data_IF_495875920202
#
_entry.id   IF_495875920202
#
_cell.length_a   1.000
_cell.length_b   1.000
_cell.length_c   1.000
_cell.angle_alpha   90.00
_cell.angle_beta   90.00
_cell.angle_gamma   90.00
#
_symmetry.space_group_name_H-M   'P 1'
#
loop_
_entity.id
_entity.type
_entity.pdbx_description
1 polymer ?
#
# COMPACT_ATOMS: atom_id res chain seq x y z
N UNK A 1 -9.78 -9.37 -7.79
CA UNK A 1 -10.24 -10.33 -7.21
C UNK A 1 -9.35 -11.14 -7.37
N UNK A 2 -8.92 -12.09 -6.21
CA UNK A 2 -8.07 -12.84 -5.34
C UNK A 2 -8.73 -14.07 -5.67
N UNK A 3 -8.39 -15.33 -6.27
CA UNK A 3 -8.54 -16.45 -6.59
C UNK A 3 -8.21 -16.98 -5.39
N UNK A 4 -9.14 -18.12 -4.76
CA UNK A 4 -9.21 -18.44 -3.79
C UNK A 4 -8.15 -19.80 -3.16
N UNK A 5 -7.73 -20.11 -3.86
CA UNK A 5 -6.39 -20.97 -3.97
C UNK A 5 -5.15 -20.28 -3.62
N UNK A 6 -5.22 -18.77 -4.16
CA UNK A 6 -4.06 -18.56 -3.87
C UNK A 6 -4.11 -17.60 -2.34
N UNK A 7 -5.28 -16.89 -2.32
CA UNK A 7 -5.42 -16.65 -0.85
C UNK A 7 -5.32 -17.60 0.36
N UNK A 8 -5.74 -18.80 -0.57
CA UNK A 8 -5.36 -19.84 0.94
C UNK A 8 -3.77 -20.23 1.12
N UNK A 9 -3.00 -20.25 -0.15
CA UNK A 9 -1.64 -20.25 0.23
C UNK A 9 -0.93 -18.56 0.60
N UNK A 10 -1.33 -17.91 0.44
CA UNK A 10 -1.43 -16.50 1.45
C UNK A 10 -1.20 -16.93 3.16
N UNK A 11 -2.63 -17.02 3.18
CA UNK A 11 -3.03 -17.44 4.57
C UNK A 11 -2.11 -18.65 4.90
N UNK A 12 -1.58 -19.77 4.28
CA UNK A 12 -0.93 -20.70 5.38
C UNK A 12 0.34 -20.20 5.22
N UNK A 13 0.99 -19.26 4.04
CA UNK A 13 2.29 -18.47 4.49
C UNK A 13 2.39 -17.68 5.46
N UNK A 14 1.37 -16.43 6.29
CA UNK A 14 1.56 -16.32 7.02
C UNK A 14 1.39 -16.96 8.63
N UNK A 15 0.79 -18.28 8.33
CA UNK A 15 1.16 -19.21 9.70
C UNK A 15 2.20 -19.47 9.37
N UNK A 16 2.86 -19.92 8.49
CA UNK A 16 4.54 -20.11 8.73
C UNK A 16 5.10 -18.83 8.99
N UNK A 17 5.04 -17.22 8.73
CA UNK A 17 5.69 -16.30 9.49
C UNK A 17 5.71 -16.14 10.46
N UNK A 18 4.15 -16.71 11.27
CA UNK A 18 4.05 -16.40 12.75
C UNK A 18 4.88 -17.43 13.77
N UNK A 19 4.47 -18.86 13.06
CA UNK A 19 5.37 -19.89 13.66
C UNK A 19 7.46 -19.35 13.24
N UNK A 20 7.78 -19.28 12.60
CA UNK A 20 9.10 -18.97 12.04
C UNK A 20 10.01 -17.96 13.17
N UNK A 21 8.86 -16.94 13.33
CA UNK A 21 9.41 -15.64 14.12
C UNK A 21 8.76 -15.18 15.10
N UNK A 22 8.21 -16.24 15.54
CA UNK A 22 7.42 -16.56 17.09
C UNK A 22 6.33 -15.05 17.18
N UNK A 23 5.80 -14.69 16.18
CA UNK A 23 4.90 -13.36 16.58
C UNK A 23 3.06 -13.76 15.96
N UNK A 24 2.77 -12.74 16.38
CA UNK A 24 1.35 -12.96 15.97
C UNK A 24 0.77 -11.81 15.28
N UNK A 25 0.32 -11.92 13.95
CA UNK A 25 0.10 -11.19 12.82
C UNK A 25 -1.58 -10.85 12.86
N UNK A 26 -1.42 -9.66 13.43
CA UNK A 26 -2.99 -8.84 13.61
C UNK A 26 -3.63 -8.14 12.62
N UNK A 27 -2.92 -8.01 11.36
CA UNK A 27 -3.50 -7.51 10.51
C UNK A 27 -2.79 -8.26 9.13
N UNK A 28 -3.36 -8.46 8.32
CA UNK A 28 -2.49 -9.02 6.94
C UNK A 28 -2.98 -8.25 5.84
N UNK A 29 -3.05 -7.42 4.51
CA UNK A 29 -3.88 -6.84 3.54
C UNK A 29 -2.66 -6.76 2.53
N UNK A 30 -3.36 -6.77 1.58
CA UNK A 30 -2.45 -6.29 -0.12
C UNK A 30 -2.30 -4.46 -0.29
N UNK A 31 -1.11 -4.40 -0.29
CA UNK A 31 -0.76 -3.03 -0.94
C UNK A 31 -0.42 -2.53 -2.00
N UNK A 32 -0.24 -3.46 -2.77
CA UNK A 32 -0.09 -3.70 -4.27
C UNK A 32 -0.93 -3.15 -5.48
N UNK A 33 -0.85 -3.16 -6.66
CA UNK A 33 -1.79 -3.25 -8.10
C UNK A 33 -3.02 -3.81 -7.25
N UNK A 34 -2.89 -4.36 -7.11
CA UNK A 34 -4.00 -5.66 -6.95
C UNK A 34 -5.14 -4.70 -5.70
N UNK A 35 -4.36 -4.31 -4.42
CA UNK A 35 -5.11 -3.31 -3.77
C UNK A 35 -5.50 -1.68 -4.77
N UNK A 36 -5.23 -1.25 -5.47
CA UNK A 36 -4.84 -0.34 -6.47
C UNK A 36 -6.13 -0.24 -7.03
N UNK A 37 -6.90 -1.36 -7.75
CA UNK A 37 -7.20 -2.02 -8.95
C UNK A 37 -7.07 -2.18 -10.25
N UNK A 38 -5.91 -2.03 -10.15
CA UNK A 38 -5.09 -2.27 -11.98
C UNK A 38 -3.94 -3.55 -11.88
N UNK A 39 -3.95 -4.65 -10.90
CA UNK A 39 -3.15 -5.89 -11.69
C UNK A 39 -2.78 -6.27 -12.73
N UNK A 40 -1.97 -6.53 -13.25
CA UNK A 40 -1.68 -8.01 -14.27
C UNK A 40 -1.72 -9.12 -13.44
N UNK A 41 -1.81 -9.67 -14.74
CA UNK A 41 -1.51 -11.21 -14.22
C UNK A 41 -0.03 -11.56 -13.61
N UNK A 42 0.85 -11.14 -14.21
CA UNK A 42 2.09 -10.88 -13.98
C UNK A 42 2.79 -10.59 -12.35
N UNK A 43 1.17 -9.29 -11.68
CA UNK A 43 1.87 -8.71 -10.07
C UNK A 43 2.39 -9.61 -9.21
N UNK A 44 2.95 -8.98 -8.47
CA UNK A 44 3.27 -9.22 -7.49
C UNK A 44 2.03 -9.26 -6.06
N UNK A 45 1.94 -10.45 -5.20
CA UNK A 45 1.15 -9.84 -3.84
C UNK A 45 1.94 -9.46 -3.44
N UNK A 46 1.99 -7.98 -2.90
CA UNK A 46 2.42 -7.14 -1.98
C UNK A 46 1.28 -7.47 -0.50
N UNK A 47 2.10 -8.21 -0.01
CA UNK A 47 1.73 -8.90 1.44
C UNK A 47 2.08 -8.00 2.03
N UNK A 48 1.39 -7.16 3.22
CA UNK A 48 1.80 -6.08 4.04
C UNK A 48 1.01 -6.53 5.61
N UNK A 49 1.76 -6.74 6.13
CA UNK A 49 1.10 -6.97 7.52
C UNK A 49 1.31 -6.54 8.95
N UNK A 50 1.03 -6.22 9.77
CA UNK A 50 1.33 -5.79 11.43
C UNK A 50 0.81 -7.08 12.33
N UNK A 51 2.12 -6.89 13.09
CA UNK A 51 2.39 -8.35 13.88
C UNK A 51 2.79 -7.51 15.47
N UNK A 52 2.72 -8.57 16.38
CA UNK A 52 3.33 -8.30 17.73
C UNK A 52 3.86 -9.74 18.32
N UNK A 53 4.79 -8.85 18.95
CA UNK A 53 5.82 -10.47 19.91
C UNK A 53 5.35 -10.21 20.85
N UNK A 54 5.52 -11.60 21.65
CA UNK A 54 5.80 -11.48 23.26
C UNK A 54 5.76 -10.92 24.03
N UNK A 55 5.32 -10.44 25.05
CA UNK A 55 5.83 -9.25 25.98
C UNK A 55 6.72 -9.28 26.54
N UNK A 56 7.77 -10.41 26.45
CA UNK A 56 9.21 -10.41 27.07
C UNK A 56 9.80 -9.89 25.93
N UNK A 57 9.63 -9.56 24.92
CA UNK A 57 10.17 -9.22 23.65
C UNK A 57 10.44 -7.42 24.04
N UNK A 58 8.95 -7.10 24.36
CA UNK A 58 9.00 -5.49 24.64
C UNK A 58 9.72 -5.36 25.97
N UNK A 59 9.41 -6.08 26.97
CA UNK A 59 10.44 -5.85 27.75
C UNK A 59 11.98 -5.84 28.11
N UNK A 60 12.82 -6.29 26.97
CA UNK A 60 13.63 -6.26 26.84
C UNK A 60 14.57 -5.12 26.96
N UNK A 61 15.68 -4.88 27.18
CA UNK A 61 16.64 -3.64 27.51
C UNK A 61 16.88 -3.11 25.93
N UNK A 62 17.60 -3.58 25.13
CA UNK A 62 17.23 -3.15 23.73
C UNK A 62 16.81 -3.36 23.09
N UNK A 63 16.55 -2.93 21.80
CA UNK A 63 15.12 -3.01 20.99
C UNK A 63 15.88 -4.03 19.96
N UNK A 64 14.72 -5.05 19.60
CA UNK A 64 14.69 -5.95 18.59
C UNK A 64 14.58 -5.75 17.22
N UNK A 65 14.54 -6.26 16.31
CA UNK A 65 14.42 -5.81 15.01
C UNK A 65 12.81 -5.87 14.53
N UNK A 66 12.12 -4.48 14.22
CA UNK A 66 10.60 -3.94 14.15
C UNK A 66 10.17 -4.20 12.58
N UNK A 67 10.88 -4.73 11.44
CA UNK A 67 10.36 -5.07 10.40
C UNK A 67 10.83 -6.32 10.03
N UNK A 68 9.87 -7.22 9.58
CA UNK A 68 10.07 -8.80 8.84
C UNK A 68 10.03 -8.21 7.45
N UNK A 69 10.72 -8.74 6.63
CA UNK A 69 11.07 -8.94 5.71
C UNK A 69 11.70 -10.23 5.00
N UNK A 70 10.61 -10.61 3.99
CA UNK A 70 10.78 -12.00 3.13
C UNK A 70 11.49 -12.16 2.03
N UNK A 71 12.46 -12.51 1.51
CA UNK A 71 12.77 -12.94 -0.07
C UNK A 71 11.24 -13.48 -0.67
N UNK A 72 11.35 -12.95 -1.79
CA UNK A 72 9.98 -13.34 -2.88
C UNK A 72 10.05 -14.36 -2.84
N UNK A 73 9.16 -15.16 -2.79
CA UNK A 73 8.93 -16.48 -3.63
C UNK A 73 6.92 -16.95 -3.74
N UNK A 74 7.29 -17.39 -5.08
CA UNK A 74 5.78 -17.20 -5.57
C UNK A 74 5.04 -16.22 -6.16
N UNK A 75 5.89 -15.13 -6.65
CA UNK A 75 5.49 -13.73 -6.38
C UNK A 75 4.73 -13.49 -4.98
N UNK A 76 5.03 -13.62 -3.88
CA UNK A 76 5.04 -13.13 -2.80
C UNK A 76 5.63 -12.50 -2.20
N UNK A 77 5.58 -11.19 -2.00
CA UNK A 77 6.32 -9.93 -1.67
C UNK A 77 5.79 -9.43 -0.20
N UNK A 78 6.44 -10.44 1.07
CA UNK A 78 5.76 -10.19 2.60
C UNK A 78 6.86 -9.34 3.28
N UNK A 79 6.28 -8.25 3.37
CA UNK A 79 6.95 -7.38 4.67
C UNK A 79 5.89 -6.88 5.56
N UNK A 80 6.45 -6.75 7.25
CA UNK A 80 5.25 -6.52 7.98
C UNK A 80 5.69 -5.59 9.30
N UNK A 81 5.79 -4.83 9.80
CA UNK A 81 5.72 -3.90 10.77
C UNK A 81 5.47 -4.75 12.35
N UNK A 82 6.24 -4.26 12.95
CA UNK A 82 6.03 -4.33 14.69
C UNK A 82 4.64 -3.70 15.17
N UNK A 83 3.92 -3.41 15.93
CA UNK A 83 3.28 -2.88 16.82
C UNK A 83 3.71 -1.70 17.11
N UNK A 84 4.48 -1.53 17.95
CA UNK A 84 5.35 -0.89 18.80
C UNK A 84 5.95 0.68 17.21
N UNK A 85 6.35 0.06 15.88
CA UNK A 85 6.63 0.28 14.97
C UNK A 85 5.20 0.85 14.33
N UNK A 86 4.41 -0.07 14.31
CA UNK A 86 3.24 0.57 13.49
C UNK A 86 2.75 2.03 14.86
N UNK A 87 2.38 1.90 15.55
CA UNK A 87 2.46 3.08 16.32
C UNK A 87 2.97 4.05 15.97
N UNK A 88 4.45 4.30 16.12
CA UNK A 88 5.17 5.02 15.73
C UNK A 88 4.86 5.77 14.47
N UNK A 89 4.74 5.22 13.47
CA UNK A 89 4.08 5.50 11.92
C UNK A 89 3.19 6.26 12.01
N UNK A 90 1.34 5.85 12.86
CA UNK A 90 1.04 6.41 13.31
C UNK A 90 1.27 7.88 13.86
N UNK A 91 1.96 7.76 14.47
CA UNK A 91 2.44 9.23 15.30
C UNK A 91 2.85 10.44 14.13
N UNK A 92 3.56 9.31 13.58
CA UNK A 92 4.53 10.66 12.24
C UNK A 92 3.39 10.45 11.43
N UNK A 93 2.17 10.35 11.15
CA UNK A 93 0.86 10.21 10.08
C UNK A 93 1.65 10.07 8.73
N UNK A 94 2.62 8.90 8.72
CA UNK A 94 3.05 7.71 7.97
C UNK A 94 1.74 7.35 6.89
N UNK A 95 1.73 7.91 5.35
CA UNK A 95 0.68 7.93 4.60
C UNK A 95 0.33 6.01 4.61
N UNK A 96 1.43 5.23 4.52
CA UNK A 96 1.51 3.83 3.89
C UNK A 96 0.74 3.10 5.01
N UNK A 97 1.02 3.40 6.15
CA UNK A 97 0.24 2.84 7.57
C UNK A 97 -1.41 3.08 6.97
N UNK A 98 -1.36 4.28 7.00
CA UNK A 98 -3.35 4.60 6.75
C UNK A 98 -3.81 3.90 5.84
N UNK A 99 -3.01 3.70 4.40
CA UNK A 99 -3.57 2.99 3.25
C UNK A 99 -3.49 1.45 3.46
N UNK A 100 -2.87 0.82 4.72
CA UNK A 100 -2.95 -0.21 4.77
C UNK A 100 -3.84 -0.32 5.82
N UNK A 101 -4.67 0.19 6.74
CA UNK A 101 -5.23 -0.15 7.31
C UNK A 101 -6.59 0.56 6.37
N UNK A 102 -6.83 0.79 5.19
CA UNK A 102 -7.58 0.37 4.30
C UNK A 102 -8.50 0.02 2.84
N UNK A 103 -6.89 -0.86 3.20
CA UNK A 103 -7.02 -2.29 2.13
C UNK A 103 -8.48 -2.86 1.61
N UNK A 104 -8.53 -2.77 0.44
CA UNK A 104 -9.96 -3.63 0.35
C UNK A 104 -9.82 -5.28 0.09
N UNK A 105 -8.25 -5.28 0.36
CA UNK A 105 -8.20 -7.24 -0.02
C UNK A 105 -7.31 -7.48 1.66
N UNK A 106 -8.57 -8.02 2.58
CA UNK A 106 -7.63 -8.35 3.85
C UNK A 106 -7.25 -10.00 3.65
N UNK A 107 -6.27 -10.20 3.89
CA UNK A 107 -6.29 -11.75 4.24
C UNK A 107 -6.51 -12.50 5.43
N UNK A 108 -5.58 -11.82 6.70
CA UNK A 108 -5.87 -12.08 7.71
C UNK A 108 -6.85 -10.82 8.70
N UNK A 109 -7.28 -10.73 9.68
CA UNK A 109 -7.48 -9.65 10.76
C UNK A 109 -8.39 -10.03 12.14
N UNK A 110 -7.07 -9.50 12.93
CA UNK A 110 -8.04 -9.71 14.08
C UNK A 110 -8.87 -8.53 14.51
N UNK A 111 -10.17 -8.53 14.30
CA UNK A 111 -10.95 -7.89 14.67
C UNK A 111 -11.05 -6.42 15.95
N UNK A 112 -10.96 -7.21 16.69
CA UNK A 112 -10.47 -6.25 17.97
C UNK A 112 -9.59 -5.20 17.98
N UNK A 113 -8.64 -5.93 17.57
CA UNK A 113 -7.58 -5.41 17.88
C UNK A 113 -7.69 -3.96 15.90
N UNK A 114 -8.07 -4.65 15.26
CA UNK A 114 -8.74 -3.72 13.81
C UNK A 114 -9.15 -2.70 14.37
N UNK A 115 -10.86 -2.59 14.90
CA UNK A 115 -11.48 -1.93 15.46
C UNK A 115 -10.77 -0.90 16.17
N UNK A 116 -10.21 -0.82 17.23
CA UNK A 116 -9.72 -0.39 17.99
C UNK A 116 -8.30 0.61 17.44
N UNK A 117 -7.34 -0.28 16.34
CA UNK A 117 -6.58 0.59 16.50
C UNK A 117 -6.65 1.35 14.92
N UNK A 118 -8.07 0.87 14.26
CA UNK A 118 -8.56 1.40 13.06
C UNK A 118 -8.99 3.33 14.26
N UNK A 119 -9.69 3.03 14.88
CA UNK A 119 -10.68 3.96 15.57
C UNK A 119 -9.71 5.25 16.05
N UNK A 120 -8.63 4.73 17.11
CA UNK A 120 -7.17 5.64 17.07
C UNK A 120 -6.62 6.43 16.02
N UNK A 121 -6.30 5.73 14.97
CA UNK A 121 -5.67 6.09 13.85
C UNK A 121 -6.43 7.13 13.21
N UNK A 122 -7.44 7.54 13.56
CA UNK A 122 -8.02 8.96 13.24
C UNK A 122 -7.66 10.02 13.87
N UNK A 123 -7.18 9.64 14.93
CA UNK A 123 -7.10 11.27 15.41
C UNK A 123 -5.64 11.61 15.21
N UNK A 124 -4.38 10.75 14.80
CA UNK A 124 -3.07 10.80 14.26
C UNK A 124 -2.67 11.07 13.23
N UNK A 125 -4.31 11.33 12.31
CA UNK A 125 -4.02 11.65 10.12
C UNK A 125 -3.97 13.38 10.60
N UNK A 126 -2.53 13.51 9.70
CA UNK A 126 -2.16 14.94 9.51
C UNK A 126 -2.29 15.24 8.29
N UNK A 127 -3.51 15.84 7.53
CA UNK A 127 -3.08 16.26 6.74
C UNK A 127 -1.84 17.01 5.89
N UNK A 128 -1.63 17.54 6.07
CA UNK A 128 -0.38 18.34 6.20
C UNK A 128 0.98 17.27 5.91
N UNK A 129 1.52 16.86 6.96
CA UNK A 129 2.50 15.57 7.13
C UNK A 129 2.27 14.22 5.93
N UNK A 130 1.10 14.25 5.86
CA UNK A 130 0.76 13.13 4.18
C UNK A 130 0.67 14.31 2.80
N UNK A 131 0.31 14.81 3.16
CA UNK A 131 0.48 15.84 1.26
C UNK A 131 2.05 15.92 1.50
N UNK A 132 3.05 16.31 2.37
CA UNK A 132 4.43 16.74 2.23
C UNK A 132 5.21 14.82 1.61
N UNK A 133 4.59 13.95 2.28
CA UNK A 133 5.22 12.84 2.04
C UNK A 133 5.14 12.14 0.56
N UNK A 134 2.94 12.33 0.25
CA UNK A 134 3.38 12.19 -1.14
C UNK A 134 3.70 12.80 -2.23
N UNK A 135 3.84 14.59 -2.05
CA UNK A 135 4.97 15.16 -2.92
C UNK A 135 6.19 14.45 -3.40
N UNK A 136 6.68 14.12 -1.79
CA UNK A 136 8.30 13.42 -2.05
C UNK A 136 8.32 12.22 -2.65
N UNK A 137 7.35 11.52 -2.56
CA UNK A 137 6.95 10.43 -3.32
C UNK A 137 6.86 10.41 -4.51
N UNK A 138 6.00 11.42 -4.96
CA UNK A 138 5.94 11.35 -6.74
C UNK A 138 6.42 12.44 -7.02
N UNK A 139 7.76 12.97 -6.61
CA UNK A 139 8.79 14.53 -7.20
C UNK A 139 10.22 13.24 -7.28
N UNK A 140 9.96 11.50 -6.17
CA UNK A 140 11.16 10.97 -6.61
C UNK A 140 10.99 9.97 -7.79
N UNK A 141 9.58 9.37 -7.58
CA UNK A 141 9.54 8.37 -8.57
C UNK A 141 8.89 9.11 -10.09
N UNK A 142 8.66 10.43 -10.46
CA UNK A 142 9.15 11.08 -11.41
C UNK A 142 10.30 10.68 -11.94
N UNK A 143 11.28 11.77 -10.89
CA UNK A 143 12.69 11.75 -10.91
C UNK A 143 13.43 10.06 -11.73
N UNK A 144 13.19 9.09 -10.92
CA UNK A 144 13.25 7.87 -10.90
C UNK A 144 12.47 6.98 -12.52
N UNK A 145 11.62 7.33 -12.87
CA UNK A 145 10.73 6.03 -13.73
C UNK A 145 10.41 7.04 -15.02
N UNK A 146 9.58 8.55 -15.09
CA UNK A 146 8.99 8.97 -16.26
C UNK A 146 10.28 10.12 -17.12
N UNK A 147 11.92 10.25 -16.49
CA UNK A 147 12.48 10.92 -17.38
C UNK A 147 13.81 9.30 -18.13
N UNK A 148 13.45 8.26 -18.31
CA UNK A 148 13.56 7.11 -18.93
C UNK A 148 13.19 7.60 -20.42
N UNK A 149 14.18 7.06 -21.30
CA UNK A 149 13.89 7.16 -22.84
C UNK A 149 12.06 6.02 -23.36
N UNK A 150 12.11 5.10 -22.44
CA UNK A 150 11.08 3.85 -22.43
C UNK A 150 10.75 4.13 -20.70
N UNK A 151 9.22 4.30 -20.94
CA UNK A 151 8.57 3.89 -19.50
C UNK A 151 7.09 2.92 -19.59
N UNK A 152 7.61 1.92 -18.92
CA UNK A 152 6.31 1.55 -18.73
C UNK A 152 5.10 1.95 -18.02
N UNK A 153 3.53 1.11 -18.35
CA UNK A 153 2.34 2.38 -17.92
C UNK A 153 3.08 2.21 -16.55
N UNK A 154 2.80 1.02 -15.34
CA UNK A 154 2.74 0.85 -14.60
C UNK A 154 3.20 1.77 -13.30
N UNK A 155 4.55 2.81 -14.01
CA UNK A 155 5.27 3.50 -13.74
C UNK A 155 4.37 4.56 -13.60
N UNK A 156 3.64 5.15 -14.50
CA UNK A 156 2.81 6.40 -14.61
C UNK A 156 2.29 6.62 -13.46
N UNK A 157 1.55 5.27 -12.85
CA UNK A 157 0.51 5.33 -11.51
C UNK A 157 1.45 5.38 -10.25
N UNK A 158 2.35 5.08 -10.17
CA UNK A 158 3.36 5.11 -9.00
C UNK A 158 4.12 6.79 -8.65
N UNK A 159 3.19 7.47 -10.55
CA UNK A 159 3.57 9.32 -10.01
C UNK A 159 1.97 9.75 -9.71
N UNK A 160 0.95 9.14 -10.35
CA UNK A 160 -0.22 9.94 -10.39
C UNK A 160 -0.97 9.43 -9.48
N UNK A 161 -0.35 8.34 -8.38
CA UNK A 161 -1.54 8.22 -7.42
C UNK A 161 -1.32 8.81 -6.15
N UNK A 162 0.32 9.26 -5.98
CA UNK A 162 0.82 10.20 -4.80
C UNK A 162 -0.16 11.32 -5.01
N UNK A 163 -0.51 11.98 -6.25
CA UNK A 163 -0.88 13.31 -6.65
C UNK A 163 -2.21 13.38 -6.32
N UNK A 164 -2.88 12.16 -7.06
CA UNK A 164 -3.80 12.04 -6.56
C UNK A 164 -4.72 12.64 -4.98
N UNK A 165 -3.67 11.39 -4.27
CA UNK A 165 -4.02 11.41 -2.88
C UNK A 165 -3.40 13.04 -2.11
N UNK A 166 -2.64 13.67 -2.69
CA UNK A 166 -2.45 15.16 -2.61
C UNK A 166 -3.69 15.63 -2.68
N UNK A 167 -4.47 15.73 -3.61
CA UNK A 167 -5.57 16.63 -4.12
C UNK A 167 -6.61 15.77 -2.98
N UNK A 168 -7.03 14.78 -2.88
CA UNK A 168 -7.96 14.32 -1.89
C UNK A 168 -7.85 14.84 -0.44
N UNK A 169 -6.69 14.86 -0.02
CA UNK A 169 -6.25 14.78 1.00
C UNK A 169 -6.51 17.06 1.22
N UNK A 170 -5.79 17.10 -0.15
CA UNK A 170 -6.66 18.71 -0.12
C UNK A 170 -7.84 19.17 0.24
N UNK A 171 -8.82 18.00 -0.62
CA UNK A 171 -10.29 18.29 -0.59
C UNK A 171 -11.40 17.96 0.62
N UNK A 172 -10.74 16.59 1.22
CA UNK A 172 -11.38 15.84 1.90
C UNK A 172 -10.59 15.94 3.07
N UNK A 173 -9.64 16.65 3.45
CA UNK A 173 -9.09 16.52 4.81
C UNK A 173 -9.02 15.22 5.49
N UNK A 174 -8.82 14.02 4.65
CA UNK A 174 -9.10 12.49 5.33
C UNK A 174 -7.59 11.60 4.31
N UNK A 175 -7.58 10.58 5.05
CA UNK A 175 -7.03 9.84 4.81
C UNK A 175 -6.99 9.12 3.02
N UNK A 176 -6.74 9.04 1.66
CA UNK A 176 -7.05 8.84 0.83
C UNK A 176 -7.44 7.37 0.84
N UNK A 177 -8.62 6.52 -0.31
CA UNK A 177 -8.63 5.23 -0.33
C UNK A 177 -7.53 4.14 -1.24
N UNK A 178 -7.76 3.18 -1.10
CA UNK A 178 -6.09 2.72 -1.71
C UNK A 178 -6.73 2.58 -3.21
N UNK A 179 -7.82 2.43 -3.40
CA UNK A 179 -8.42 2.18 -4.99
C UNK A 179 -8.12 3.02 -5.72
N UNK A 180 -7.31 3.31 -6.62
CA UNK A 180 -7.08 4.40 -7.60
C UNK A 180 -7.91 4.66 -8.37
N UNK A 181 -9.31 3.90 -8.55
CA UNK A 181 -10.60 4.47 -9.74
C UNK A 181 -11.40 5.62 -8.38
N UNK A 182 -11.36 4.75 -7.03
CA UNK A 182 -12.44 5.68 -6.32
C UNK A 182 -11.33 7.20 -6.44
N UNK A 183 -10.28 7.05 -5.94
CA UNK A 183 -9.13 8.65 -6.20
C UNK A 183 -9.67 9.80 -7.15
N UNK A 184 -9.26 8.85 -8.57
CA UNK A 184 -9.35 9.10 -9.98
C UNK A 184 -10.47 9.91 -9.97
N UNK A 185 -12.10 9.40 -9.78
CA UNK A 185 -13.61 9.42 -9.71
C UNK A 185 -13.64 10.93 -8.27
N UNK A 186 -13.34 10.65 -7.61
CA UNK A 186 -13.31 11.47 -6.77
C UNK A 186 -12.78 13.03 -6.36
N UNK A 187 -10.96 13.33 -7.34
CA UNK A 187 -10.33 14.61 -7.47
C UNK A 187 -10.41 15.01 -8.89
N UNK A 188 -11.33 14.48 -9.89
CA UNK A 188 -10.85 14.77 -11.12
C UNK A 188 -12.10 14.65 -12.25
N UNK A 189 -12.86 15.71 -11.97
CA UNK A 189 -14.41 15.57 -13.21
C UNK A 189 -13.34 15.72 -14.52
N UNK A 190 -14.39 15.60 -15.38
CA UNK A 190 -14.76 15.56 -17.25
C UNK A 190 -13.32 16.90 -16.96
N UNK A 191 -12.11 15.93 -18.13
CA UNK A 191 -11.11 16.96 -17.85
C UNK A 191 -10.24 16.38 -18.90
N UNK A 192 -9.20 17.20 -19.48
CA UNK A 192 -8.23 16.69 -20.55
C UNK A 192 -6.91 15.58 -19.85
N UNK A 193 -6.76 15.83 -18.32
CA UNK A 193 -6.35 15.41 -17.90
C UNK A 193 -6.70 14.12 -17.31
N UNK A 194 -8.16 14.06 -16.61
CA UNK A 194 -9.07 12.91 -16.65
C UNK A 194 -9.05 11.77 -17.58
N UNK A 195 -9.26 12.01 -19.52
CA UNK A 195 -9.33 11.27 -20.39
C UNK A 195 -8.07 10.50 -20.49
N UNK A 196 -6.85 11.58 -20.59
CA UNK A 196 -5.43 11.27 -20.69
C UNK A 196 -5.13 9.61 -19.47
N UNK A 197 -5.49 10.05 -18.54
CA UNK A 197 -5.18 9.03 -17.21
C UNK A 197 -6.25 7.65 -17.63
N UNK A 198 -7.67 7.84 -18.14
CA UNK A 198 -8.40 6.55 -18.84
C UNK A 198 -7.63 5.97 -19.96
N UNK A 199 -6.90 6.73 -20.24
CA UNK A 199 -6.49 6.18 -22.12
C UNK A 199 -5.45 5.45 -21.48
N UNK A 200 -4.68 5.88 -20.72
CA UNK A 200 -3.69 4.97 -19.67
C UNK A 200 -3.63 3.44 -19.37
N UNK A 201 -4.76 3.51 -18.47
CA UNK A 201 -5.50 2.67 -17.79
C UNK A 201 -5.67 1.86 -18.71
N UNK A 202 -7.17 2.04 -19.60
CA UNK A 202 -7.17 1.08 -21.13
C UNK A 202 -6.24 0.24 -21.58
N UNK A 203 -4.61 1.52 -21.92
CA UNK A 203 -3.64 0.61 -22.35
C UNK A 203 -3.05 -0.86 -21.43
N UNK A 204 -3.26 -0.26 -20.72
CA UNK A 204 -2.93 -1.01 -19.15
C UNK A 204 -3.40 -2.37 -18.92
N UNK A 205 -4.49 -2.43 -19.32
CA UNK A 205 -5.39 -3.50 -19.13
C UNK A 205 -5.23 -4.62 -20.85
N UNK A 206 -5.57 -3.33 -21.87
CA UNK A 206 -5.07 -4.60 -23.03
C UNK A 206 -3.47 -4.79 -23.14
N UNK A 207 -2.46 -4.48 -22.91
CA UNK A 207 -1.19 -4.71 -23.13
C UNK A 207 -0.27 -4.42 -21.51
N UNK A 208 -0.05 -4.68 -20.50
CA UNK A 208 0.74 -4.90 -19.62
C UNK A 208 2.43 -4.41 -19.16
N UNK A 209 2.47 -4.63 -20.30
CA UNK A 209 3.95 -4.29 -20.86
C UNK A 209 4.21 -3.11 -22.00
N UNK A 210 3.44 -2.52 -21.89
CA UNK A 210 3.64 -1.10 -22.63
C UNK A 210 4.00 -0.45 -22.31
N UNK A 211 5.11 -0.01 -23.64
CA UNK A 211 5.86 1.09 -23.16
C UNK A 211 5.75 2.24 -23.84
N UNK A 212 5.59 3.18 -23.28
CA UNK A 212 5.75 5.10 -24.10
C UNK A 212 7.08 5.10 -24.18
N UNK A 213 7.35 5.55 -25.76
CA UNK A 213 8.49 6.55 -25.95
C UNK A 213 7.99 7.96 -26.21
N UNK A 214 8.65 8.93 -24.67
CA UNK A 214 8.92 9.88 -24.64
C UNK A 214 9.66 10.51 -25.58
N UNK A 215 8.79 11.02 -26.54
CA UNK A 215 9.20 12.72 -27.67
C UNK A 215 9.21 13.74 -27.10
#
# INVERSE_FOLDING_TARGET
MILPEIKKKIQDRLVEIESEFNVEILLAIESGSRAWGFESIDSDYDIRFIYKHKTEWYLSVLPGREVIEIPIVDLMDCSGWDLRKSFFLMNKSNPVLFEWLRSPIVYKKNDTFYEIFFDISKEYFSPIGTVYHYLHMATGNFKEYLKQEHVRVKKYFYVLRPLLACAWVEQKKSSPPMEFQVLLDSVLSDSIVRREIDLLLSKKEVEPNWVKEIE
#
